data_IF_952452990566
#
_entry.id   IF_952452990566
#
_cell.length_a   1.000
_cell.length_b   1.000
_cell.length_c   1.000
_cell.angle_alpha   90.00
_cell.angle_beta   90.00
_cell.angle_gamma   90.00
#
_symmetry.space_group_name_H-M   'P 1'
#
loop_
_entity.id
_entity.type
_entity.pdbx_description
1 polymer ?
#
# COMPACT_ATOMS: atom_id res chain seq x y z
N UNK A 1 4.51 -4.81 -13.08
CA UNK A 1 4.89 -5.68 -11.93
C UNK A 1 6.18 -6.27 -12.15
N UNK A 2 6.73 -5.91 -11.37
CA UNK A 2 8.27 -7.29 -11.49
C UNK A 2 8.25 -7.82 -10.32
N UNK A 3 8.78 -9.20 -10.46
CA UNK A 3 8.74 -9.93 -9.38
C UNK A 3 10.49 -10.67 -9.72
N UNK A 4 11.16 -10.21 -8.23
CA UNK A 4 12.02 -11.27 -8.68
C UNK A 4 12.54 -12.08 -7.43
N UNK A 5 12.86 -13.28 -7.49
CA UNK A 5 12.86 -14.49 -6.85
C UNK A 5 14.61 -14.94 -6.26
N UNK A 6 14.84 -14.76 -5.41
CA UNK A 6 16.18 -15.13 -4.60
C UNK A 6 16.22 -16.12 -3.72
N UNK A 7 16.98 -17.14 -3.65
CA UNK A 7 16.93 -18.12 -2.34
C UNK A 7 17.92 -18.19 -1.33
N UNK A 8 17.42 -17.93 -0.67
CA UNK A 8 17.81 -18.06 0.75
C UNK A 8 18.46 -18.84 1.54
N UNK A 9 19.33 -19.06 2.36
CA UNK A 9 19.65 -20.22 3.22
C UNK A 9 17.87 -21.04 3.78
N UNK A 10 18.38 -21.64 4.43
CA UNK A 10 17.51 -22.26 5.73
C UNK A 10 15.94 -22.42 5.37
N UNK A 11 15.80 -22.23 3.86
CA UNK A 11 14.64 -23.30 2.80
C UNK A 11 13.65 -22.11 3.35
N UNK A 12 14.49 -20.59 2.77
CA UNK A 12 13.35 -19.37 2.71
C UNK A 12 13.77 -18.79 1.22
N UNK A 13 13.19 -18.02 1.06
CA UNK A 13 12.84 -17.36 -0.93
C UNK A 13 12.80 -15.85 -0.02
N UNK A 14 13.41 -15.34 -0.94
CA UNK A 14 13.29 -13.57 -0.56
C UNK A 14 12.54 -13.17 -1.95
N UNK A 15 11.64 -12.71 -1.89
CA UNK A 15 10.54 -12.38 -3.05
C UNK A 15 11.24 -10.32 -3.19
N UNK A 16 11.36 -10.05 -3.97
CA UNK A 16 11.73 -8.64 -4.78
C UNK A 16 11.04 -8.09 -5.30
N UNK A 17 9.58 -6.86 -4.80
CA UNK A 17 8.47 -6.60 -5.86
C UNK A 17 8.56 -5.61 -6.42
N UNK A 18 8.89 -4.71 -7.35
CA UNK A 18 9.06 -3.43 -7.82
C UNK A 18 7.62 -3.29 -8.53
N UNK A 19 7.10 -2.55 -7.96
CA UNK A 19 5.24 -1.69 -8.25
C UNK A 19 5.58 -0.25 -8.93
N UNK A 20 4.89 -0.54 -10.19
CA UNK A 20 4.97 0.17 -11.18
C UNK A 20 4.29 1.58 -10.12
N UNK A 21 4.63 3.03 -10.16
CA UNK A 21 4.09 4.02 -9.34
C UNK A 21 2.73 4.16 -10.26
N UNK A 22 2.19 4.10 -11.15
CA UNK A 22 1.06 4.68 -11.38
C UNK A 22 -0.02 3.44 -10.71
N UNK A 23 0.43 2.59 -10.43
CA UNK A 23 -0.62 1.35 -9.94
C UNK A 23 -0.46 2.05 -8.08
N UNK A 24 0.19 2.33 -7.38
CA UNK A 24 0.50 3.15 -6.58
C UNK A 24 -0.34 3.99 -6.69
N UNK A 25 -0.71 5.17 -7.40
CA UNK A 25 -1.08 6.35 -7.66
C UNK A 25 -2.89 5.86 -8.22
N UNK A 26 -3.22 4.70 -8.40
CA UNK A 26 -4.56 4.14 -8.73
C UNK A 26 -4.79 3.71 -6.98
N UNK A 27 -4.01 3.17 -6.63
CA UNK A 27 -4.57 2.37 -5.44
C UNK A 27 -4.71 3.73 -4.45
N UNK A 28 -3.78 4.92 -4.56
CA UNK A 28 -4.42 5.82 -3.64
C UNK A 28 -5.32 6.76 -3.75
N UNK A 29 -5.92 6.56 -5.26
CA UNK A 29 -6.84 7.28 -5.25
C UNK A 29 -8.27 6.42 -5.36
N UNK A 30 -8.27 5.40 -5.33
CA UNK A 30 -9.18 4.23 -4.80
C UNK A 30 -9.68 4.55 -2.99
N UNK A 31 -8.24 4.75 -2.99
CA UNK A 31 -8.36 4.52 -0.80
C UNK A 31 -9.08 5.76 -0.81
N UNK A 32 -8.73 6.95 -1.08
CA UNK A 32 -9.72 8.00 -0.78
C UNK A 32 -10.78 8.32 -1.20
N UNK A 33 -10.92 7.41 -2.15
CA UNK A 33 -12.60 7.62 -2.45
C UNK A 33 -13.37 6.42 -1.22
N UNK A 34 -12.70 5.69 -0.97
CA UNK A 34 -12.87 4.70 0.06
C UNK A 34 -13.26 5.34 1.56
N UNK A 35 -12.50 6.11 1.93
CA UNK A 35 -12.12 7.02 3.31
C UNK A 35 -13.22 8.23 2.69
N UNK A 36 -13.36 8.73 1.74
CA UNK A 36 -14.58 9.57 1.76
C UNK A 36 -15.77 9.01 1.33
N UNK A 37 -16.21 7.64 1.66
CA UNK A 37 -17.43 6.87 1.45
C UNK A 37 -17.63 6.42 2.94
N UNK A 38 -16.55 6.29 3.89
CA UNK A 38 -16.73 6.07 5.08
C UNK A 38 -16.77 7.05 6.20
N UNK A 39 -15.89 7.85 6.31
CA UNK A 39 -15.83 8.82 7.14
C UNK A 39 -16.29 9.56 7.58
N UNK A 40 -16.87 10.04 8.82
CA UNK A 40 -17.74 10.95 9.63
C UNK A 40 -17.14 11.91 10.12
N UNK A 41 -17.11 12.44 9.27
CA UNK A 41 -16.51 14.30 9.18
C UNK A 41 -17.64 15.62 9.82
N UNK A 42 -17.88 15.90 10.92
CA UNK A 42 -18.66 17.17 11.30
C UNK A 42 -19.27 18.15 10.61
N UNK A 43 -19.99 18.32 9.88
CA UNK A 43 -20.29 19.14 8.84
C UNK A 43 -20.69 18.90 7.66
N UNK A 44 -20.23 17.62 7.57
CA UNK A 44 -20.61 17.04 5.82
C UNK A 44 -21.41 15.27 6.02
N UNK A 45 -22.50 15.42 5.40
CA UNK A 45 -23.17 14.42 5.13
C UNK A 45 -22.24 13.30 5.06
N UNK A 46 -22.46 11.61 5.64
CA UNK A 46 -21.47 10.72 5.68
C UNK A 46 -21.49 10.43 3.93
N UNK A 47 -20.40 10.02 3.47
CA UNK A 47 -20.05 9.60 1.88
C UNK A 47 -20.07 11.12 1.10
N UNK A 48 -20.02 12.32 1.23
CA UNK A 48 -20.50 13.79 0.61
C UNK A 48 -18.80 14.39 0.90
N UNK A 49 -17.98 14.02 1.37
CA UNK A 49 -16.85 14.79 2.12
C UNK A 49 -15.91 15.24 0.60
N UNK A 50 -15.53 16.34 0.58
CA UNK A 50 -14.71 17.34 -0.09
C UNK A 50 -13.10 16.57 -0.28
N UNK A 51 -12.65 16.01 -0.89
CA UNK A 51 -11.33 15.56 -1.01
C UNK A 51 -10.11 16.54 -0.46
N UNK A 52 -10.11 17.99 -0.31
CA UNK A 52 -9.49 18.88 0.00
C UNK A 52 -9.75 18.83 1.97
N UNK A 53 -11.03 18.74 2.13
CA UNK A 53 -11.29 18.76 4.12
C UNK A 53 -10.67 17.22 4.10
N UNK A 54 -11.19 16.27 3.18
CA UNK A 54 -10.36 14.80 3.94
C UNK A 54 -9.10 14.75 4.25
N UNK A 55 -8.53 15.47 3.47
CA UNK A 55 -6.56 15.45 3.19
C UNK A 55 -6.24 16.45 4.20
N UNK A 56 -6.95 17.41 4.55
CA UNK A 56 -6.78 18.08 5.72
C UNK A 56 -7.14 17.38 7.42
N UNK A 57 -8.39 16.67 7.54
CA UNK A 57 -8.50 16.16 8.75
C UNK A 57 -7.32 14.88 9.08
N UNK A 58 -7.71 13.63 8.03
CA UNK A 58 -6.50 12.67 8.31
C UNK A 58 -5.46 12.53 7.65
N UNK A 59 -5.23 14.17 7.09
CA UNK A 59 -3.63 13.71 7.17
C UNK A 59 -3.59 13.16 5.66
N UNK A 60 -2.32 13.45 4.82
CA UNK A 60 -1.84 12.76 3.65
C UNK A 60 -0.95 11.78 3.68
N UNK A 61 -0.17 11.46 5.22
CA UNK A 61 0.53 10.47 5.55
C UNK A 61 -0.37 9.38 5.99
N UNK A 62 -1.56 9.96 6.92
CA UNK A 62 -2.19 8.76 7.23
C UNK A 62 -2.55 7.70 6.24
N UNK A 63 -3.34 8.23 5.17
CA UNK A 63 -4.14 7.84 3.48
C UNK A 63 -2.93 7.12 3.07
N UNK A 64 -1.78 7.48 3.10
CA UNK A 64 -0.39 6.96 2.22
C UNK A 64 -0.07 5.77 2.96
N UNK A 65 -0.13 5.91 4.10
CA UNK A 65 -0.06 4.42 4.90
C UNK A 65 -0.62 3.29 4.75
N UNK A 66 -2.23 3.74 4.86
CA UNK A 66 -3.22 2.43 4.55
C UNK A 66 -2.89 2.16 2.99
N UNK A 67 -3.11 2.46 2.41
CA UNK A 67 -2.71 2.49 0.94
C UNK A 67 -1.18 1.55 0.64
N UNK A 68 -0.44 2.44 1.36
CA UNK A 68 0.99 1.31 1.46
C UNK A 68 0.67 -0.43 1.81
N UNK A 69 0.12 -0.15 3.25
CA UNK A 69 -0.32 -1.80 3.84
C UNK A 69 -1.36 -2.22 2.78
N UNK A 70 -2.39 -2.10 2.44
CA UNK A 70 -3.19 -3.11 1.38
C UNK A 70 -2.34 -2.99 0.55
N UNK A 71 -1.62 -2.25 -0.35
CA UNK A 71 -0.88 -2.32 -1.80
C UNK A 71 0.60 -3.47 -1.62
N UNK A 72 1.04 -3.18 -0.15
CA UNK A 72 2.13 -4.31 -0.07
C UNK A 72 1.34 -5.89 0.26
N UNK A 73 0.45 -5.47 0.89
CA UNK A 73 -0.81 -7.55 0.95
C UNK A 73 -0.99 -8.13 0.03
N UNK A 74 -1.62 -6.83 -0.93
CA UNK A 74 -2.68 -7.30 -2.84
C UNK A 74 -0.80 -7.94 -2.82
N UNK A 75 0.62 -6.76 -3.48
CA UNK A 75 1.23 -7.19 -4.09
C UNK A 75 1.86 -8.55 -3.82
N UNK A 76 2.14 -9.18 -2.40
CA UNK A 76 2.99 -10.02 -1.95
C UNK A 76 1.70 -11.34 -2.49
N UNK A 77 0.30 -11.63 -2.33
CA UNK A 77 -0.67 -12.15 -2.94
C UNK A 77 -0.67 -12.69 -4.48
N UNK A 78 -0.30 -11.39 -5.14
CA UNK A 78 0.13 -11.79 -6.26
C UNK A 78 1.45 -11.81 -6.95
N UNK A 79 2.15 -11.75 -6.52
CA UNK A 79 3.44 -12.35 -6.10
C UNK A 79 3.54 -13.82 -6.13
N UNK A 80 2.91 -14.50 -5.12
CA UNK A 80 2.84 -15.92 -4.79
C UNK A 80 1.76 -16.06 -5.68
N UNK A 81 0.72 -15.86 -6.13
CA UNK A 81 0.67 -16.46 -7.04
C UNK A 81 0.93 -16.27 -8.49
N UNK A 82 1.51 -15.43 -8.59
CA UNK A 82 2.67 -15.56 -10.26
C UNK A 82 3.36 -16.58 -10.14
N UNK A 83 4.56 -16.55 -9.11
CA UNK A 83 5.27 -18.17 -8.89
C UNK A 83 4.94 -18.92 -8.42
N UNK A 84 3.88 -19.51 -8.52
CA UNK A 84 2.96 -20.60 -7.75
C UNK A 84 3.57 -21.31 -7.04
N UNK A 85 4.42 -20.48 -5.77
CA UNK A 85 4.85 -20.59 -4.64
C UNK A 85 3.81 -21.00 -3.13
N UNK A 86 3.67 -22.21 -2.99
CA UNK A 86 3.06 -22.39 -1.73
C UNK A 86 3.47 -21.90 -0.58
N UNK A 87 3.38 -20.54 0.07
CA UNK A 87 3.71 -19.87 1.29
C UNK A 87 3.43 -21.24 2.08
N UNK A 88 3.82 -21.71 3.18
CA UNK A 88 3.97 -22.07 4.39
C UNK A 88 3.29 -21.62 5.83
N UNK A 89 4.11 -20.10 5.53
CA UNK A 89 4.38 -19.04 6.60
C UNK A 89 3.66 -18.01 6.36
N UNK A 90 3.65 -17.13 7.24
CA UNK A 90 3.70 -15.42 6.94
C UNK A 90 4.81 -14.90 6.35
N UNK A 91 5.03 -14.17 5.02
CA UNK A 91 5.88 -13.54 5.03
C UNK A 91 6.10 -12.61 5.81
N UNK A 92 7.44 -12.31 5.99
CA UNK A 92 8.41 -11.22 6.86
C UNK A 92 8.71 -10.13 6.02
N UNK A 93 8.35 -8.47 6.39
CA UNK A 93 9.18 -7.86 5.69
C UNK A 93 10.09 -7.18 6.49
N UNK A 94 11.27 -7.00 5.16
CA UNK A 94 12.67 -6.87 5.80
C UNK A 94 12.80 -5.76 5.82
N UNK A 95 12.11 -4.75 5.41
CA UNK A 95 12.05 -2.92 5.85
C UNK A 95 10.68 -2.33 6.28
N UNK A 96 10.87 -1.58 7.64
CA UNK A 96 10.21 -0.90 8.62
C UNK A 96 8.88 -0.14 7.39
N UNK A 97 7.72 -0.36 7.52
CA UNK A 97 6.52 0.25 7.08
C UNK A 97 6.56 1.75 6.98
N UNK A 98 7.52 2.47 8.18
CA UNK A 98 7.43 3.84 8.43
C UNK A 98 8.34 4.23 7.40
N UNK A 99 9.84 3.82 6.75
CA UNK A 99 10.91 4.31 5.95
C UNK A 99 10.21 4.31 4.38
N UNK A 100 8.79 3.35 3.96
CA UNK A 100 8.39 3.62 2.98
C UNK A 100 7.29 4.61 2.92
N UNK A 101 6.43 4.93 3.74
CA UNK A 101 5.95 5.89 3.60
C UNK A 101 6.69 6.74 3.94
N UNK A 102 7.70 7.19 4.24
CA UNK A 102 8.43 8.59 4.08
C UNK A 102 9.70 8.43 2.60
N UNK A 103 9.72 7.62 2.18
CA UNK A 103 10.35 7.20 0.69
C UNK A 103 9.14 8.08 -0.51
N UNK A 104 7.66 7.76 -0.42
CA UNK A 104 6.52 8.51 -0.92
C UNK A 104 6.12 9.64 -1.01
N UNK A 105 7.50 10.26 -0.40
CA UNK A 105 7.14 11.92 0.31
C UNK A 105 8.29 12.17 -0.40
N UNK A 106 9.16 11.85 -0.96
CA UNK A 106 10.70 12.40 -1.64
C UNK A 106 10.40 12.21 -3.08
N UNK A 107 9.51 11.50 -3.48
CA UNK A 107 9.06 11.48 -5.22
C UNK A 107 8.63 12.89 -6.01
N UNK A 108 7.32 13.63 -4.52
CA UNK A 108 6.99 14.57 -4.95
C UNK A 108 7.78 16.19 -5.01
N UNK A 109 8.96 15.94 -4.91
CA UNK A 109 9.94 17.51 -4.91
C UNK A 109 10.51 17.96 -6.44
#
# INVERSE_FOLDING_TARGET
MKVTQEKLPDSQIGLEIEIPAETGKKAYETEVKTLARTANIPGFRKGKVPRPILLQRLGSRYIKAITLEKLVQTSVEKALKQESIDSIGQPTLSSALDELVDNLNQVNR
#
